data_IF_739818314076
#
_entry.id   IF_739818314076
#
_cell.length_a   1.000
_cell.length_b   1.000
_cell.length_c   1.000
_cell.angle_alpha   90.00
_cell.angle_beta   90.00
_cell.angle_gamma   90.00
#
_symmetry.space_group_name_H-M   'P 1'
#
loop_
_entity.id
_entity.type
_entity.pdbx_description
1 polymer ?
#
# COMPACT_ATOMS: atom_id res chain seq x y z
N UNK A 1 10.06 16.54 8.34
CA UNK A 1 10.06 16.61 6.81
C UNK A 1 10.03 18.28 5.82
N UNK A 2 8.56 18.48 6.40
CA UNK A 2 8.14 19.83 5.76
C UNK A 2 8.59 20.61 5.80
N UNK A 3 9.24 20.90 7.21
CA UNK A 3 10.14 22.65 7.40
C UNK A 3 11.46 22.12 7.37
N UNK A 4 11.65 21.09 6.77
CA UNK A 4 13.54 21.22 6.44
C UNK A 4 13.44 21.47 4.62
N UNK A 5 12.55 21.06 4.13
CA UNK A 5 12.28 21.52 2.70
C UNK A 5 11.99 22.70 2.85
N UNK A 6 10.85 23.31 3.42
CA UNK A 6 10.99 24.58 3.21
C UNK A 6 11.59 25.81 3.57
N UNK A 7 12.50 25.39 4.82
CA UNK A 7 14.05 25.99 5.10
C UNK A 7 15.05 26.12 3.87
N UNK A 8 14.84 24.67 3.84
CA UNK A 8 16.47 24.71 2.46
C UNK A 8 15.60 25.52 1.29
N UNK A 9 14.29 25.51 0.86
CA UNK A 9 14.05 26.66 -0.26
C UNK A 9 14.23 28.20 0.44
N UNK A 10 14.14 28.75 1.66
CA UNK A 10 14.25 29.51 1.98
C UNK A 10 15.87 30.27 1.77
N UNK A 11 16.52 29.28 2.12
CA UNK A 11 17.95 29.28 2.47
C UNK A 11 18.19 29.59 0.93
N UNK A 12 18.12 28.59 0.01
CA UNK A 12 18.46 29.10 -1.36
C UNK A 12 17.81 30.08 -2.15
N UNK A 13 17.00 30.61 -1.94
CA UNK A 13 16.07 32.17 -2.14
C UNK A 13 16.78 33.20 -1.83
N UNK A 14 17.62 32.81 -0.52
CA UNK A 14 18.32 33.93 0.23
C UNK A 14 20.12 33.91 0.01
N UNK A 15 20.56 32.89 -0.76
CA UNK A 15 21.51 32.58 -2.33
C UNK A 15 21.56 33.38 -3.03
N UNK A 16 20.65 33.38 -3.55
CA UNK A 16 20.05 34.34 -5.03
C UNK A 16 19.89 35.34 -5.23
N UNK A 17 19.49 35.71 -3.87
CA UNK A 17 19.26 37.21 -3.59
C UNK A 17 20.75 37.63 -3.56
N UNK A 18 21.54 37.17 -2.68
CA UNK A 18 23.10 37.43 -2.02
C UNK A 18 23.74 37.56 -3.91
N UNK A 19 23.95 36.29 -4.60
CA UNK A 19 24.54 36.36 -5.77
C UNK A 19 24.16 37.46 -6.59
N UNK A 20 22.47 38.29 -6.87
CA UNK A 20 22.83 39.41 -7.75
C UNK A 20 23.37 40.58 -7.49
N UNK A 21 23.07 40.47 -6.00
CA UNK A 21 24.28 41.73 -5.28
C UNK A 21 25.44 41.84 -5.31
N UNK A 22 26.04 40.65 -5.07
CA UNK A 22 27.88 40.36 -5.93
C UNK A 22 27.85 41.06 -7.15
N UNK A 23 26.43 40.32 -7.88
CA UNK A 23 26.98 41.15 -9.51
C UNK A 23 26.42 42.27 -9.39
N UNK A 24 25.83 42.85 -8.92
CA UNK A 24 25.90 44.88 -8.62
C UNK A 24 27.11 44.77 -8.56
N UNK A 25 27.22 44.38 -7.33
CA UNK A 25 28.97 44.81 -7.13
C UNK A 25 30.29 45.02 -7.72
N UNK A 26 29.93 43.58 -8.45
CA UNK A 26 31.02 43.63 -9.65
C UNK A 26 30.88 44.48 -11.02
N UNK A 27 30.11 44.82 -11.36
CA UNK A 27 29.47 45.87 -12.10
C UNK A 27 29.76 47.50 -12.16
N UNK A 28 29.72 47.53 -10.76
CA UNK A 28 30.52 49.02 -9.83
C UNK A 28 31.92 48.95 -10.36
N UNK A 29 32.29 47.52 -9.89
CA UNK A 29 33.94 47.81 -9.76
C UNK A 29 34.06 47.86 -11.57
N UNK A 30 33.74 47.29 -12.21
CA UNK A 30 34.09 47.51 -13.82
C UNK A 30 34.07 48.89 -14.05
N UNK A 31 32.81 49.40 -13.60
CA UNK A 31 32.73 50.69 -13.68
C UNK A 31 34.15 51.76 -13.36
N UNK A 32 34.22 51.28 -12.00
CA UNK A 32 35.53 51.89 -11.72
C UNK A 32 37.10 51.65 -12.18
N UNK A 33 37.30 50.36 -12.84
CA UNK A 33 38.01 50.26 -13.32
C UNK A 33 38.00 51.09 -14.68
N UNK A 34 36.78 51.12 -15.32
CA UNK A 34 36.80 51.91 -17.02
C UNK A 34 37.12 53.37 -16.41
N UNK A 35 36.74 54.13 -15.39
CA UNK A 35 36.77 55.74 -15.04
C UNK A 35 38.19 55.73 -15.04
N UNK A 36 38.88 54.45 -13.73
CA UNK A 36 40.22 54.44 -13.60
C UNK A 36 41.32 55.05 -14.83
N UNK A 37 40.42 54.24 -16.35
CA UNK A 37 41.53 53.82 -17.09
C UNK A 37 41.24 54.76 -17.91
N UNK A 38 40.74 55.63 -18.40
CA UNK A 38 40.32 56.54 -18.73
C UNK A 38 41.04 58.16 -18.01
N UNK A 39 40.81 57.97 -16.60
CA UNK A 39 42.14 58.81 -15.84
C UNK A 39 43.31 58.84 -16.38
N UNK A 40 43.88 57.57 -16.31
CA UNK A 40 44.98 56.73 -16.47
C UNK A 40 45.31 57.29 -17.98
N UNK A 41 44.27 57.41 -18.92
CA UNK A 41 44.63 57.70 -20.23
C UNK A 41 44.82 59.47 -20.54
N UNK A 42 44.03 60.01 -19.72
CA UNK A 42 44.25 61.27 -19.64
C UNK A 42 45.61 61.73 -19.03
N UNK A 43 45.99 61.72 -17.92
CA UNK A 43 47.44 61.55 -17.14
C UNK A 43 48.32 61.32 -18.14
N UNK A 44 48.41 60.26 -19.23
CA UNK A 44 49.36 60.19 -19.89
C UNK A 44 49.51 60.63 -21.12
N UNK A 45 48.36 61.55 -21.86
CA UNK A 45 48.28 62.27 -22.70
C UNK A 45 48.74 64.02 -21.68
N UNK A 46 48.77 64.26 -20.59
CA UNK A 46 49.37 65.47 -19.84
C UNK A 46 50.63 65.22 -19.55
N UNK A 47 51.25 64.29 -19.73
CA UNK A 47 52.51 63.43 -19.67
C UNK A 47 53.03 63.82 -20.67
N UNK A 48 52.53 63.10 -21.52
CA UNK A 48 53.25 63.35 -22.92
C UNK A 48 53.17 65.21 -23.55
N UNK A 49 52.22 65.75 -23.51
CA UNK A 49 52.12 67.31 -23.53
C UNK A 49 53.16 67.98 -22.35
N UNK A 50 53.54 67.49 -21.24
CA UNK A 50 54.69 68.45 -20.35
C UNK A 50 56.21 67.95 -20.64
N UNK A 51 56.57 66.82 -22.08
CA UNK A 51 57.85 66.74 -22.33
C UNK A 51 59.03 66.17 -21.47
N UNK A 52 60.07 66.56 -21.85
CA UNK A 52 60.88 65.63 -20.48
C UNK A 52 60.56 65.89 -18.64
N UNK A 53 59.87 67.03 -18.61
CA UNK A 53 59.28 66.94 -17.18
C UNK A 53 57.89 66.06 -17.09
N UNK A 54 57.19 65.51 -17.65
CA UNK A 54 56.29 64.19 -17.82
C UNK A 54 56.96 63.13 -17.95
N UNK A 55 58.43 62.76 -17.88
CA UNK A 55 58.31 61.34 -18.18
C UNK A 55 57.98 60.01 -17.04
N UNK A 56 58.25 61.02 -16.22
CA UNK A 56 58.05 59.78 -14.65
C UNK A 56 56.41 59.46 -14.75
N UNK A 57 55.81 60.49 -14.90
CA UNK A 57 54.44 60.25 -14.79
C UNK A 57 53.29 59.52 -15.97
N UNK A 58 54.57 59.47 -17.18
CA UNK A 58 53.93 58.68 -18.35
C UNK A 58 54.04 57.44 -17.82
N UNK A 59 55.28 56.81 -17.11
CA UNK A 59 55.19 55.57 -16.74
C UNK A 59 54.16 55.13 -15.72
N UNK A 60 54.00 56.04 -14.64
CA UNK A 60 52.61 55.56 -13.63
C UNK A 60 51.68 55.71 -14.27
N UNK A 61 51.33 56.67 -15.41
CA UNK A 61 49.60 56.71 -16.04
C UNK A 61 49.87 55.10 -16.59
N UNK A 62 50.62 54.80 -17.50
CA UNK A 62 50.86 53.68 -17.96
C UNK A 62 50.55 52.24 -17.28
N UNK A 63 51.21 52.84 -15.93
CA UNK A 63 51.00 51.53 -15.22
C UNK A 63 49.27 51.02 -14.31
N UNK A 64 49.27 52.42 -13.45
CA UNK A 64 47.72 52.41 -13.42
C UNK A 64 46.69 52.33 -14.55
N UNK A 65 47.26 52.08 -15.71
CA UNK A 65 46.59 51.93 -17.30
C UNK A 65 46.42 50.25 -17.44
N UNK A 66 47.43 49.58 -17.16
CA UNK A 66 47.36 48.18 -16.64
C UNK A 66 47.12 47.39 -15.88
N UNK A 67 46.95 48.29 -15.01
CA UNK A 67 46.53 47.49 -13.61
C UNK A 67 44.93 47.98 -13.56
N UNK A 68 43.95 48.62 -14.34
CA UNK A 68 42.63 49.01 -14.69
C UNK A 68 42.02 47.88 -15.88
N UNK A 69 42.91 48.00 -16.79
CA UNK A 69 42.65 46.68 -17.95
C UNK A 69 42.66 45.12 -16.95
N UNK A 70 43.64 44.64 -16.42
CA UNK A 70 43.45 43.39 -14.88
C UNK A 70 42.25 43.46 -14.26
N UNK A 71 41.81 44.93 -13.78
CA UNK A 71 40.64 44.42 -12.78
C UNK A 71 39.11 44.36 -13.43
N UNK A 72 38.80 45.21 -14.58
CA UNK A 72 38.01 44.55 -15.60
C UNK A 72 38.13 43.30 -16.47
N UNK A 73 39.52 42.65 -16.37
CA UNK A 73 39.57 41.32 -16.81
C UNK A 73 38.57 40.11 -15.77
N UNK A 74 39.50 40.83 -14.23
CA UNK A 74 39.16 39.81 -12.79
C UNK A 74 37.91 40.02 -13.14
N UNK A 75 37.47 41.44 -12.75
CA UNK A 75 35.59 42.03 -12.77
C UNK A 75 34.67 41.18 -13.59
N UNK A 76 34.94 40.50 -15.33
CA UNK A 76 34.48 39.89 -16.04
C UNK A 76 34.35 38.29 -15.68
N UNK A 77 35.75 38.23 -15.19
CA UNK A 77 35.70 36.42 -14.61
C UNK A 77 34.77 36.02 -13.27
N UNK A 78 34.55 36.88 -12.16
CA UNK A 78 33.83 37.02 -11.30
C UNK A 78 32.25 37.14 -11.96
N UNK A 79 32.10 38.33 -12.38
CA UNK A 79 30.78 38.06 -13.26
C UNK A 79 29.97 36.84 -13.73
N UNK A 80 31.02 36.37 -14.68
CA UNK A 80 30.90 35.19 -15.32
C UNK A 80 30.93 34.04 -14.40
N UNK A 81 31.65 33.96 -12.91
CA UNK A 81 31.24 32.37 -11.93
C UNK A 81 30.44 32.71 -11.16
N UNK A 82 29.92 34.31 -10.88
CA UNK A 82 28.35 34.57 -10.45
C UNK A 82 27.17 34.31 -10.90
N UNK A 83 27.01 34.32 -12.00
CA UNK A 83 26.61 34.01 -13.06
C UNK A 83 25.88 32.63 -12.95
N UNK A 84 27.03 31.45 -13.36
CA UNK A 84 26.60 30.43 -13.20
C UNK A 84 26.36 29.98 -11.92
N UNK A 85 26.85 30.43 -10.97
CA UNK A 85 26.03 30.11 -9.57
C UNK A 85 24.73 30.32 -9.37
N UNK A 86 24.20 31.30 -9.87
CA UNK A 86 22.97 32.19 -9.61
C UNK A 86 22.48 31.11 -10.60
N UNK A 87 22.23 30.43 -11.82
CA UNK A 87 21.85 29.56 -12.28
C UNK A 87 21.42 27.98 -11.76
N UNK A 88 22.94 27.29 -11.49
CA UNK A 88 22.75 26.64 -10.67
C UNK A 88 22.11 26.51 -9.55
N UNK A 89 21.75 27.66 -8.25
CA UNK A 89 21.12 28.04 -7.68
C UNK A 89 19.78 28.15 -7.87
N UNK A 90 19.18 28.52 -8.90
CA UNK A 90 17.92 28.38 -9.51
C UNK A 90 17.42 26.73 -9.71
N UNK A 91 18.54 26.39 -10.37
CA UNK A 91 18.06 24.65 -10.73
C UNK A 91 17.97 23.66 -9.00
N UNK A 92 18.56 23.55 -8.35
CA UNK A 92 18.57 23.43 -6.90
C UNK A 92 17.03 24.06 -6.15
N UNK A 93 16.51 25.40 -6.62
CA UNK A 93 14.91 25.55 -5.75
C UNK A 93 14.21 24.73 -6.33
N UNK A 94 14.72 24.91 -8.20
CA UNK A 94 13.41 24.04 -8.93
C UNK A 94 13.26 22.33 -8.10
N UNK A 95 14.17 21.71 -7.92
CA UNK A 95 14.46 20.49 -7.25
C UNK A 95 14.24 20.52 -6.21
N UNK A 96 14.64 21.26 -5.26
CA UNK A 96 13.63 21.31 -3.68
C UNK A 96 12.16 21.38 -3.93
N UNK A 97 11.62 22.33 -5.03
CA UNK A 97 10.18 22.42 -4.66
C UNK A 97 9.57 20.72 -5.25
N UNK A 98 9.97 20.21 -6.34
CA UNK A 98 9.25 19.62 -6.33
C UNK A 98 9.65 18.24 -5.59
N UNK A 99 10.91 18.08 -4.43
CA UNK A 99 11.04 17.29 -3.69
C UNK A 99 9.64 17.62 -3.03
N UNK A 100 9.75 18.69 -2.02
CA UNK A 100 8.89 19.15 -1.70
C UNK A 100 6.73 18.53 -1.84
N UNK A 101 6.95 18.77 -3.34
CA UNK A 101 5.72 18.04 -4.23
C UNK A 101 5.58 16.60 -3.82
N UNK A 102 6.37 16.00 -4.39
CA UNK A 102 6.33 14.65 -4.06
C UNK A 102 6.36 14.33 -2.32
N UNK A 103 7.15 14.86 -1.45
CA UNK A 103 6.88 15.02 0.16
C UNK A 103 5.56 14.90 0.68
N UNK A 104 4.72 15.94 -0.05
CA UNK A 104 3.23 16.13 -0.13
C UNK A 104 2.25 14.99 0.05
N UNK A 105 2.38 14.45 -1.19
CA UNK A 105 1.89 13.93 -1.97
C UNK A 105 2.01 12.19 -1.26
N UNK A 106 3.19 12.57 -0.65
CA UNK A 106 3.85 10.92 0.30
C UNK A 106 2.62 10.74 1.93
N UNK A 107 2.77 12.30 2.00
CA UNK A 107 1.98 12.39 3.55
C UNK A 107 0.41 12.34 3.40
N UNK A 108 0.04 12.70 2.07
CA UNK A 108 -1.83 12.55 1.69
C UNK A 108 -1.49 11.23 1.76
N UNK A 109 -0.98 10.41 1.14
CA UNK A 109 -0.55 8.61 0.78
C UNK A 109 -1.05 7.69 2.13
N UNK A 110 -0.21 8.47 2.90
CA UNK A 110 -0.03 7.17 4.49
C UNK A 110 -0.95 7.88 4.85
N UNK A 111 -1.78 8.69 5.26
CA UNK A 111 -2.75 9.06 5.72
C UNK A 111 -4.11 8.29 5.23
N UNK A 112 -4.03 8.12 4.20
CA UNK A 112 -5.10 7.37 3.01
C UNK A 112 -4.62 6.04 3.40
N UNK A 113 -3.67 5.70 3.65
CA UNK A 113 -3.17 4.17 4.49
C UNK A 113 -3.65 3.84 5.79
N UNK A 114 -3.33 5.11 6.73
CA UNK A 114 -3.70 5.14 8.29
C UNK A 114 -5.37 4.90 8.37
N UNK A 115 -6.26 5.72 7.06
CA UNK A 115 -7.59 5.47 7.50
C UNK A 115 -7.96 4.26 7.21
N UNK A 116 -7.17 3.86 5.91
CA UNK A 116 -8.02 2.15 5.62
C UNK A 116 -7.33 1.21 6.84
N UNK A 117 -6.26 1.25 7.09
CA UNK A 117 -5.50 0.22 8.64
C UNK A 117 -7.12 0.40 9.39
N UNK A 118 -7.37 1.48 9.43
CA UNK A 118 -8.44 1.41 11.03
C UNK A 118 -9.85 1.30 9.96
N UNK A 119 -10.43 1.14 8.80
CA UNK A 119 -11.43 0.44 8.62
C UNK A 119 -11.07 -0.95 7.97
N UNK A 120 -9.98 -1.71 7.90
CA UNK A 120 -9.59 -3.51 8.05
C UNK A 120 -9.74 -3.90 9.41
N UNK A 121 -9.26 -3.06 10.74
CA UNK A 121 -9.58 -3.07 11.75
C UNK A 121 -11.27 -2.92 12.57
N UNK A 122 -11.67 -1.80 11.82
CA UNK A 122 -13.27 -2.43 12.28
C UNK A 122 -14.11 -3.17 11.47
N UNK A 123 -13.85 -3.47 10.46
CA UNK A 123 -14.67 -4.43 9.39
C UNK A 123 -13.81 -6.08 10.07
N UNK A 124 -12.67 -6.24 10.63
CA UNK A 124 -12.30 -7.35 11.26
C UNK A 124 -13.22 -7.69 12.56
N UNK A 125 -13.20 -6.32 13.56
CA UNK A 125 -14.10 -7.01 14.85
C UNK A 125 -15.55 -7.13 14.39
N UNK A 126 -16.28 -6.25 13.16
CA UNK A 126 -17.61 -7.32 12.98
C UNK A 126 -17.68 -8.24 12.83
N UNK A 127 -16.48 -8.91 11.58
CA UNK A 127 -16.60 -10.17 10.79
C UNK A 127 -16.47 -11.37 12.78
N UNK A 128 -15.44 -10.97 13.49
CA UNK A 128 -15.66 -11.45 14.88
C UNK A 128 -16.33 -11.84 15.31
N UNK A 129 -17.66 -10.84 15.30
CA UNK A 129 -19.35 -10.52 15.62
C UNK A 129 -19.71 -11.36 15.15
N UNK A 130 -19.93 -11.49 13.55
CA UNK A 130 -20.52 -12.20 12.76
C UNK A 130 -20.02 -13.99 13.09
N UNK A 131 -18.84 -14.38 13.15
CA UNK A 131 -18.69 -15.66 13.67
C UNK A 131 -18.92 -16.16 14.99
N UNK A 132 -18.99 -14.89 16.09
CA UNK A 132 -19.74 -15.98 17.20
C UNK A 132 -21.26 -16.16 17.03
N UNK A 133 -21.90 -15.29 15.94
CA UNK A 133 -23.33 -15.51 15.70
C UNK A 133 -23.41 -16.81 14.78
N UNK A 134 -22.71 -17.36 13.71
CA UNK A 134 -22.35 -18.57 13.04
C UNK A 134 -21.95 -19.77 13.85
N UNK A 135 -21.13 -19.47 15.31
CA UNK A 135 -21.04 -20.70 15.93
C UNK A 135 -22.36 -20.61 16.94
N UNK A 136 -22.94 -19.89 17.16
CA UNK A 136 -23.89 -19.93 18.32
C UNK A 136 -24.81 -21.00 16.87
N UNK A 137 -25.12 -20.40 15.69
CA UNK A 137 -25.73 -21.38 14.98
C UNK A 137 -25.52 -22.95 14.63
N UNK A 138 -24.52 -22.96 14.47
CA UNK A 138 -24.12 -24.42 14.69
C UNK A 138 -23.97 -25.08 15.28
N UNK A 139 -23.88 -24.59 16.80
CA UNK A 139 -24.45 -25.60 18.14
C UNK A 139 -25.54 -26.08 18.28
N UNK A 140 -26.41 -24.96 17.90
CA UNK A 140 -27.94 -25.28 17.93
C UNK A 140 -28.58 -26.12 16.47
N UNK A 141 -27.66 -26.16 15.78
CA UNK A 141 -28.28 -27.50 14.32
C UNK A 141 -27.49 -28.22 14.96
N UNK A 142 -26.49 -28.59 15.59
CA UNK A 142 -26.23 -29.48 16.61
C UNK A 142 -26.93 -30.46 17.36
N UNK A 143 -27.27 -29.72 18.11
CA UNK A 143 -28.88 -29.88 19.15
C UNK A 143 -29.81 -30.35 18.53
N UNK A 144 -30.84 -29.39 17.15
CA UNK A 144 -31.32 -30.19 16.50
C UNK A 144 -31.09 -31.88 15.78
N UNK A 145 -29.87 -31.89 15.64
CA UNK A 145 -29.50 -33.14 14.55
C UNK A 145 -29.52 -34.39 15.57
N UNK A 146 -29.16 -34.08 16.92
CA UNK A 146 -29.51 -34.88 17.80
C UNK A 146 -30.46 -35.12 18.66
N UNK A 147 -31.54 -34.14 18.61
CA UNK A 147 -32.56 -34.82 18.71
C UNK A 147 -33.66 -35.08 17.59
N UNK A 148 -33.17 -35.18 16.28
CA UNK A 148 -33.78 -35.65 15.39
C UNK A 148 -33.32 -37.12 15.40
N UNK A 149 -32.02 -37.32 15.63
CA UNK A 149 -31.68 -38.72 16.01
C UNK A 149 -32.75 -39.58 16.80
N UNK A 150 -32.14 -38.75 18.60
CA UNK A 150 -33.31 -39.68 19.63
C UNK A 150 -34.43 -39.69 18.93
N UNK A 151 -35.15 -38.30 18.43
CA UNK A 151 -36.95 -38.84 17.90
C UNK A 151 -36.39 -40.36 17.06
N UNK A 152 -35.75 -40.17 16.17
CA UNK A 152 -36.23 -41.67 15.14
C UNK A 152 -35.52 -43.16 16.03
N UNK A 153 -34.71 -43.24 17.38
CA UNK A 153 -35.11 -43.94 18.15
C UNK A 153 -36.10 -44.64 19.33
N UNK A 154 -36.80 -42.95 19.40
CA UNK A 154 -37.91 -43.49 19.99
C UNK A 154 -39.15 -44.36 18.82
N UNK A 155 -38.95 -43.25 18.05
CA UNK A 155 -39.87 -43.72 16.82
C UNK A 155 -39.43 -45.25 16.62
N UNK A 156 -38.68 -45.74 16.41
CA UNK A 156 -38.33 -47.04 15.62
C UNK A 156 -38.44 -48.16 17.42
N UNK A 157 -38.78 -47.60 18.28
CA UNK A 157 -38.90 -48.48 19.33
C UNK A 157 -40.36 -48.16 19.57
N UNK A 158 -41.48 -47.01 19.65
CA UNK A 158 -42.73 -47.22 19.46
C UNK A 158 -43.16 -48.08 17.89
N UNK A 159 -42.64 -48.18 16.98
CA UNK A 159 -42.95 -48.83 15.63
C UNK A 159 -42.55 -50.24 16.21
N UNK A 160 -41.59 -50.86 17.04
CA UNK A 160 -41.89 -51.94 17.43
C UNK A 160 -42.83 -52.73 18.35
N UNK A 161 -42.81 -51.63 19.32
CA UNK A 161 -43.81 -51.89 20.43
C UNK A 161 -45.19 -51.93 19.89
N UNK A 162 -45.32 -51.23 18.94
CA UNK A 162 -46.71 -51.21 17.84
C UNK A 162 -47.13 -52.94 16.88
N UNK A 163 -45.69 -53.00 16.28
CA UNK A 163 -45.93 -54.93 15.67
C UNK A 163 -46.19 -55.80 16.33
N UNK A 164 -45.22 -55.53 17.85
CA UNK A 164 -45.65 -56.93 18.68
C UNK A 164 -47.04 -56.45 19.42
N UNK A 165 -48.03 -55.58 19.48
CA UNK A 165 -49.01 -55.68 19.78
C UNK A 165 -49.85 -56.05 18.88
N UNK A 166 -49.58 -56.09 17.74
CA UNK A 166 -50.49 -56.11 16.18
C UNK A 166 -50.76 -57.68 16.34
N UNK A 167 -48.85 -58.27 16.57
CA UNK A 167 -48.54 -59.58 16.45
C UNK A 167 -49.76 -60.06 17.41
N UNK A 168 -50.00 -59.92 18.59
CA UNK A 168 -50.24 -60.36 19.75
C UNK A 168 -51.75 -59.89 19.59
N UNK A 169 -52.86 -59.08 19.07
CA UNK A 169 -53.58 -58.97 18.90
C UNK A 169 -54.26 -60.47 17.51
N UNK A 170 -53.28 -60.25 16.69
CA UNK A 170 -53.55 -61.56 15.51
C UNK A 170 -53.63 -62.82 15.77
N UNK A 171 -52.89 -62.87 17.09
CA UNK A 171 -52.91 -64.46 17.70
C UNK A 171 -54.20 -64.78 18.70
N UNK A 172 -54.13 -63.35 18.95
CA UNK A 172 -55.67 -63.77 19.78
C UNK A 172 -57.20 -64.20 18.70
N UNK A 173 -56.95 -63.15 17.72
CA UNK A 173 -58.24 -63.43 16.91
C UNK A 173 -58.10 -64.92 16.52
N UNK A 174 -56.93 -64.93 15.32
CA UNK A 174 -56.72 -66.57 15.48
C UNK A 174 -57.41 -67.90 16.14
N UNK A 175 -57.31 -67.56 17.72
CA UNK A 175 -57.42 -68.48 18.68
C UNK A 175 -59.03 -68.96 18.85
N UNK A 176 -59.73 -67.58 17.99
CA UNK A 176 -61.17 -67.90 18.20
C UNK A 176 -61.46 -68.94 17.24
N UNK A 177 -61.94 -70.25 17.44
CA UNK A 177 -62.84 -71.03 16.66
C UNK A 177 -63.84 -70.42 16.32
N UNK A 178 -63.94 -70.45 14.72
CA UNK A 178 -65.40 -70.30 13.89
C UNK A 178 -65.82 -71.96 14.10
N UNK A 179 -67.03 -72.24 14.17
CA UNK A 179 -67.91 -73.19 14.00
C UNK A 179 -67.14 -73.92 12.89
N UNK A 180 -66.87 -75.52 12.88
CA UNK A 180 -66.58 -76.18 11.69
C UNK A 180 -67.65 -76.13 10.45
N UNK A 181 -67.10 -75.53 9.49
CA UNK A 181 -68.08 -75.18 7.96
C UNK A 181 -67.79 -74.75 7.17
N UNK A 182 -66.29 -74.68 6.99
CA UNK A 182 -65.64 -74.92 5.89
C UNK A 182 -65.19 -75.93 5.66
N UNK A 183 -64.89 -77.09 4.46
CA UNK A 183 -64.38 -77.88 3.97
C UNK A 183 -62.83 -77.43 3.60
N UNK A 184 -62.32 -78.57 3.89
CA UNK A 184 -60.77 -78.29 3.47
C UNK A 184 -60.91 -77.97 1.60
N UNK A 185 -60.32 -77.27 1.59
CA UNK A 185 -59.69 -76.92 0.55
C UNK A 185 -58.29 -76.79 0.62
N UNK A 186 -57.92 -77.86 0.35
CA UNK A 186 -56.44 -78.28 0.25
C UNK A 186 -55.54 -77.20 -1.30
N UNK A 187 -55.62 -76.08 -1.31
CA UNK A 187 -54.24 -75.78 -2.10
C UNK A 187 -53.34 -74.89 -2.31
N UNK A 188 -52.09 -75.37 -1.95
CA UNK A 188 -51.16 -74.59 -1.39
C UNK A 188 -50.62 -73.32 -2.52
N UNK A 189 -51.16 -71.95 -2.14
CA UNK A 189 -50.55 -70.88 -2.79
C UNK A 189 -49.23 -70.73 -1.77
N UNK A 190 -47.60 -70.99 -2.36
CA UNK A 190 -45.89 -70.48 -1.64
C UNK A 190 -46.54 -68.84 -2.18
N UNK A 191 -46.30 -68.07 -0.95
CA UNK A 191 -46.16 -66.70 -1.20
C UNK A 191 -45.11 -66.54 -2.18
N UNK A 192 -44.78 -66.09 -2.88
CA UNK A 192 -43.37 -65.55 -3.62
C UNK A 192 -42.31 -64.86 -2.42
N UNK A 193 -41.48 -65.49 -2.11
CA UNK A 193 -40.16 -65.10 -1.79
C UNK A 193 -40.06 -63.67 -1.92
N UNK A 194 -40.32 -63.12 -0.94
CA UNK A 194 -39.57 -61.65 -0.96
C UNK A 194 -37.99 -61.97 -1.08
N UNK A 195 -37.64 -61.47 -2.40
CA UNK A 195 -36.71 -61.48 -2.46
C UNK A 195 -35.16 -61.12 -1.32
N UNK A 196 -34.68 -60.75 -0.66
CA UNK A 196 -33.73 -60.11 -0.24
C UNK A 196 -33.66 -58.86 -0.86
N UNK A 197 -33.94 -57.53 -0.81
CA UNK A 197 -33.54 -56.74 -1.12
C UNK A 197 -31.63 -56.86 -1.12
N UNK A 198 -31.20 -56.45 -2.31
CA UNK A 198 -29.97 -56.72 -2.28
C UNK A 198 -29.04 -55.91 -1.41
N UNK A 199 -28.20 -56.44 -0.31
CA UNK A 199 -27.34 -55.84 0.72
C UNK A 199 -27.11 -54.91 -0.61
N UNK A 200 -27.31 -53.35 -0.20
CA UNK A 200 -26.37 -52.08 -0.73
C UNK A 200 -24.97 -52.81 -0.43
N UNK A 201 -24.19 -52.80 -1.65
CA UNK A 201 -22.46 -52.70 -1.43
C UNK A 201 -22.03 -51.85 -0.54
N UNK A 202 -21.22 -51.88 0.22
CA UNK A 202 -20.52 -50.48 1.31
C UNK A 202 -20.31 -49.57 -0.26
N UNK A 203 -21.09 -48.52 -0.30
CA UNK A 203 -20.54 -47.44 -1.83
C UNK A 203 -18.75 -47.83 -1.39
N UNK A 204 -17.75 -47.50 -2.01
CA UNK A 204 -16.62 -46.46 -1.36
C UNK A 204 -16.95 -45.20 -1.52
N UNK A 205 -16.65 -44.87 -0.55
CA UNK A 205 -16.49 -43.75 0.22
C UNK A 205 -15.96 -43.06 -0.81
N UNK A 206 -16.65 -42.24 -1.60
CA UNK A 206 -16.17 -40.85 -2.42
C UNK A 206 -15.93 -39.97 -1.96
N UNK A 207 -14.55 -39.56 -1.48
CA UNK A 207 -14.21 -38.95 -1.10
C UNK A 207 -14.24 -37.56 -2.18
N UNK A 208 -15.34 -36.63 -1.40
CA UNK A 208 -15.20 -35.32 -1.35
C UNK A 208 -13.89 -34.65 -2.05
N UNK A 209 -13.47 -34.79 -3.27
CA UNK A 209 -13.03 -33.92 -3.61
C UNK A 209 -13.23 -32.62 -3.45
N UNK A 210 -12.95 -32.17 -2.35
CA UNK A 210 -12.81 -30.34 -2.14
C UNK A 210 -11.18 -30.28 -2.65
N UNK A 211 -11.57 -29.33 -4.18
CA UNK A 211 -10.80 -28.42 -4.66
C UNK A 211 -11.01 -27.22 -4.10
N UNK A 212 -10.16 -27.29 -2.93
CA UNK A 212 -9.88 -26.25 -2.10
C UNK A 212 -8.66 -26.10 -2.53
N UNK A 213 -8.15 -24.77 -3.44
CA UNK A 213 -6.95 -23.69 -3.71
C UNK A 213 -6.66 -23.66 -1.96
N UNK A 214 -5.94 -23.97 -1.22
CA UNK A 214 -5.41 -23.74 0.16
C UNK A 214 -4.03 -24.96 -0.04
N UNK A 215 -2.95 -24.85 -0.60
CA UNK A 215 -1.71 -24.93 -0.43
C UNK A 215 -1.48 -24.06 0.23
N UNK A 216 -1.59 -23.94 1.56
CA UNK A 216 -0.47 -22.86 1.82
C UNK A 216 0.61 -23.90 2.03
N UNK A 217 1.97 -23.01 1.45
CA UNK A 217 3.16 -23.51 1.47
C UNK A 217 3.53 -22.92 2.64
N UNK A 218 3.96 -23.87 3.44
CA UNK A 218 4.87 -23.64 4.39
C UNK A 218 6.21 -22.97 4.44
N UNK A 219 5.77 -21.56 3.88
CA UNK A 219 7.57 -20.06 3.67
C UNK A 219 7.73 -20.37 4.92
N UNK A 220 8.97 -20.49 4.96
CA UNK A 220 9.69 -19.74 6.70
C UNK A 220 9.49 -18.44 7.07
N UNK A 221 9.24 -18.48 8.32
CA UNK A 221 8.67 -17.61 9.30
C UNK A 221 10.11 -16.87 10.09
N UNK A 222 11.10 -17.61 9.96
CA UNK A 222 12.45 -17.33 10.69
C UNK A 222 13.24 -16.15 9.83
N UNK A 223 12.66 -15.33 8.87
CA UNK A 223 13.95 -13.95 8.67
C UNK A 223 12.64 -12.75 8.41
N UNK A 224 12.10 -12.75 9.40
CA UNK A 224 11.87 -10.47 9.57
C UNK A 224 11.71 -10.15 10.71
#
# INVERSE_FOLDING_TARGET
GQDIAASATTSMQEIERSSEEISRIVSLIDGIAFQTNLLALNAGVEAARAGEAGKGFAVVATEVRALAQRCTDAARDIKVLVTASSATVSQGVNTVERTREVLVELSTRISEINTFISDVANKTGEQVAQLRDVTATVTEMDQMTQQNAAMVEESAAAARSLAQQANTLSASVGAFRIGDNVRHITQHATPPAYAPAPRAAPMPARAARVQGNLAVQSEDWDEF
#
